data_IF_950659409296
#
_entry.id   IF_950659409296
#
_cell.length_a   1.000
_cell.length_b   1.000
_cell.length_c   1.000
_cell.angle_alpha   90.00
_cell.angle_beta   90.00
_cell.angle_gamma   90.00
#
_symmetry.space_group_name_H-M   'P 1'
#
loop_
_entity.id
_entity.type
_entity.pdbx_description
1 polymer ?
#
# COMPACT_ATOMS: atom_id res chain seq x y z
N UNK A 1 -27.79 28.83 3.17
CA UNK A 1 -27.53 27.50 3.48
C UNK A 1 -27.26 26.57 2.66
N UNK A 2 -25.89 26.27 2.68
CA UNK A 2 -25.28 25.31 1.57
C UNK A 2 -26.03 24.14 1.85
N UNK A 3 -26.95 23.73 0.59
CA UNK A 3 -27.99 22.35 0.41
C UNK A 3 -26.80 21.63 0.13
N UNK A 4 -26.43 20.62 1.16
CA UNK A 4 -25.42 19.25 0.86
C UNK A 4 -25.86 18.51 -0.34
N UNK A 5 -25.19 18.70 -1.51
CA UNK A 5 -25.26 17.21 -2.34
C UNK A 5 -25.65 16.60 -1.98
N UNK A 6 -26.34 15.58 -2.31
CA UNK A 6 -26.73 14.09 -1.89
C UNK A 6 -25.91 13.65 -2.84
N UNK A 7 -25.07 12.71 -1.68
CA UNK A 7 -24.51 11.43 -1.84
C UNK A 7 -24.79 10.98 -3.17
N UNK A 8 -23.64 10.72 -4.22
CA UNK A 8 -23.60 10.19 -5.32
C UNK A 8 -23.66 8.61 -4.97
N UNK A 9 -24.28 7.83 -6.07
CA UNK A 9 -24.49 6.10 -5.70
C UNK A 9 -22.83 6.15 -6.05
N UNK A 10 -23.15 4.87 -5.20
CA UNK A 10 -21.61 4.28 -5.70
C UNK A 10 -21.12 3.51 -6.91
N UNK A 11 -20.15 4.28 -7.34
CA UNK A 11 -19.48 3.43 -9.16
C UNK A 11 -19.66 2.23 -8.75
N UNK A 12 -20.25 1.30 -9.55
CA UNK A 12 -20.04 -0.07 -10.28
C UNK A 12 -18.74 -0.34 -10.60
N UNK A 13 -17.88 -0.92 -10.08
CA UNK A 13 -16.67 -1.28 -10.38
C UNK A 13 -16.16 -2.42 -10.32
N UNK A 14 -15.05 -3.43 -10.75
CA UNK A 14 -14.83 -4.59 -10.74
C UNK A 14 -14.39 -4.48 -9.10
N UNK A 15 -14.53 -5.62 -8.80
CA UNK A 15 -13.49 -6.26 -7.45
C UNK A 15 -12.18 -6.66 -7.97
N UNK A 16 -11.44 -6.20 -6.82
CA UNK A 16 -9.91 -6.94 -6.84
C UNK A 16 -9.68 -7.11 -5.60
N UNK A 17 -8.58 -7.56 -5.38
CA UNK A 17 -7.34 -8.27 -3.90
C UNK A 17 -6.37 -7.25 -3.72
N UNK A 18 -6.15 -6.80 -2.54
CA UNK A 18 -4.95 -6.08 -1.87
C UNK A 18 -4.89 -6.87 -0.81
N UNK A 19 -3.58 -8.31 -1.02
CA UNK A 19 -3.91 -9.20 -0.01
C UNK A 19 -5.12 -10.09 0.05
N UNK A 20 -5.20 -9.80 1.48
CA UNK A 20 -6.87 -10.12 1.92
C UNK A 20 -8.40 -9.22 1.70
N UNK A 21 -7.47 -7.97 1.46
CA UNK A 21 -8.55 -6.86 1.32
C UNK A 21 -9.26 -6.74 0.25
N UNK A 22 -10.36 -6.61 0.67
CA UNK A 22 -11.53 -6.23 -0.88
C UNK A 22 -11.33 -5.03 -1.70
N UNK A 23 -10.79 -4.41 -2.67
CA UNK A 23 -11.61 -3.23 -3.00
C UNK A 23 -12.59 -3.43 -4.45
N UNK A 24 -13.21 -2.03 -4.09
CA UNK A 24 -14.12 -2.09 -5.50
C UNK A 24 -14.80 -3.18 -5.32
N UNK A 25 -16.44 -3.08 -6.13
CA UNK A 25 -17.52 -3.94 -6.72
C UNK A 25 -18.44 -3.40 -5.30
N UNK A 26 -18.84 -4.19 -4.80
CA UNK A 26 -19.72 -4.08 -2.74
C UNK A 26 -18.93 -4.24 -1.81
N UNK A 27 -17.57 -4.51 -1.85
CA UNK A 27 -16.89 -4.40 -0.62
C UNK A 27 -16.95 -3.20 -0.17
N UNK A 28 -16.39 -2.71 1.39
CA UNK A 28 -16.41 -1.73 2.28
C UNK A 28 -15.20 -0.74 1.73
N UNK A 29 -15.55 0.56 1.29
CA UNK A 29 -14.67 1.27 1.45
C UNK A 29 -13.26 1.04 2.53
N UNK A 30 -12.07 0.84 1.75
CA UNK A 30 -11.03 0.53 2.44
C UNK A 30 -10.28 1.59 3.19
N UNK A 31 -9.77 1.66 3.96
CA UNK A 31 -8.69 2.98 4.61
C UNK A 31 -7.43 2.41 4.23
N UNK A 32 -7.04 3.54 3.70
CA UNK A 32 -5.31 3.39 3.31
C UNK A 32 -4.39 4.61 3.57
N UNK A 33 -3.20 4.17 4.50
CA UNK A 33 -2.21 5.07 4.83
C UNK A 33 -1.18 4.98 4.20
N UNK A 34 -0.20 5.38 4.51
CA UNK A 34 1.59 5.52 3.95
C UNK A 34 2.44 5.93 5.06
N UNK A 35 3.45 4.79 5.20
CA UNK A 35 4.25 5.21 6.06
C UNK A 35 5.51 6.39 6.10
N UNK A 36 5.75 7.01 7.25
CA UNK A 36 6.72 8.22 7.02
C UNK A 36 7.84 7.70 7.18
N UNK A 37 8.48 6.78 7.89
CA UNK A 37 9.63 5.71 8.43
C UNK A 37 10.63 5.97 6.86
N UNK A 38 11.71 5.75 7.09
CA UNK A 38 12.70 5.02 5.88
C UNK A 38 12.14 3.42 6.13
N UNK A 39 11.67 3.04 4.66
CA UNK A 39 11.20 1.95 4.51
C UNK A 39 12.76 0.72 5.06
N UNK A 40 14.05 1.22 4.85
CA UNK A 40 15.57 0.44 4.99
C UNK A 40 15.55 0.45 6.44
N UNK A 41 14.95 0.89 7.57
CA UNK A 41 14.98 0.74 8.79
C UNK A 41 13.14 -0.47 9.02
N UNK A 42 13.82 -1.75 9.48
CA UNK A 42 12.47 -2.16 9.32
C UNK A 42 12.03 -2.14 10.58
N UNK A 43 12.39 -1.95 11.49
CA UNK A 43 11.85 -1.71 13.23
C UNK A 43 10.85 -0.60 13.25
N UNK A 44 11.48 0.32 12.64
CA UNK A 44 10.61 1.78 12.60
C UNK A 44 9.02 1.57 11.46
N UNK A 45 9.76 0.95 10.69
CA UNK A 45 8.45 0.64 9.76
C UNK A 45 7.56 -0.38 9.87
N UNK A 46 8.03 -1.45 10.57
CA UNK A 46 7.02 -2.28 11.38
C UNK A 46 6.01 -1.39 12.50
N UNK A 47 6.39 -1.17 13.45
CA UNK A 47 6.15 -0.21 14.69
C UNK A 47 5.16 0.46 14.29
N UNK A 48 5.55 1.32 12.96
CA UNK A 48 4.14 2.17 12.32
C UNK A 48 3.06 1.98 11.78
N UNK A 49 3.54 0.41 11.14
CA UNK A 49 2.84 -0.38 10.29
C UNK A 49 1.47 -0.37 11.28
N UNK A 50 2.08 -1.48 12.76
CA UNK A 50 1.27 -1.74 13.64
C UNK A 50 0.33 -0.75 14.19
N UNK A 51 1.09 0.57 14.37
CA UNK A 51 0.21 1.56 15.23
C UNK A 51 -1.37 2.31 13.87
N UNK A 52 -0.56 2.44 12.93
CA UNK A 52 -1.82 2.43 11.61
C UNK A 52 -2.77 1.20 11.85
N UNK A 53 -2.24 -0.20 11.87
CA UNK A 53 -3.54 -0.98 11.80
C UNK A 53 -4.37 -0.98 13.21
N UNK A 54 -4.01 -0.55 14.42
CA UNK A 54 -4.67 -0.54 15.28
C UNK A 54 -5.52 0.75 15.27
N UNK A 55 -5.00 1.54 14.56
CA UNK A 55 -5.59 2.97 14.27
C UNK A 55 -7.02 2.49 13.23
N UNK A 56 -7.27 1.55 12.85
CA UNK A 56 -8.24 1.00 11.50
C UNK A 56 -7.76 0.84 9.86
N UNK A 57 -6.38 1.03 9.88
CA UNK A 57 -6.00 1.14 8.67
C UNK A 57 -6.06 -0.13 7.56
N UNK A 58 -6.30 -0.62 6.67
CA UNK A 58 -7.00 -1.45 6.07
C UNK A 58 -5.40 -2.11 5.13
N UNK A 59 -4.99 -0.85 4.86
CA UNK A 59 -3.72 -1.19 3.55
C UNK A 59 -2.89 -0.49 3.61
N UNK A 60 -1.30 -0.75 3.98
CA UNK A 60 -0.39 0.91 4.13
C UNK A 60 0.52 0.36 2.73
N UNK A 61 1.03 1.28 2.59
CA UNK A 61 1.90 1.81 1.54
C UNK A 61 3.22 2.21 2.34
N UNK A 62 4.50 2.03 1.40
CA UNK A 62 5.72 2.40 1.94
C UNK A 62 6.88 3.02 0.54
N UNK A 63 7.46 3.88 0.95
CA UNK A 63 8.33 4.27 -0.41
C UNK A 63 9.39 3.74 -0.38
N UNK A 64 9.99 3.32 -1.62
CA UNK A 64 11.10 1.62 -2.50
C UNK A 64 11.90 2.91 -2.53
N UNK A 65 12.62 3.88 -2.52
CA UNK A 65 13.55 4.15 -2.95
C UNK A 65 15.24 4.14 -4.28
N UNK A 66 15.08 2.62 -3.36
CA UNK A 66 16.34 1.99 -3.78
C UNK A 66 16.14 0.24 -3.46
N UNK A 67 17.79 -0.23 -3.49
CA UNK A 67 17.68 -1.92 -3.75
C UNK A 67 17.32 -1.80 -2.45
N UNK A 68 18.19 -1.45 -1.10
CA UNK A 68 17.78 -1.64 -0.04
C UNK A 68 16.56 -1.52 0.86
N UNK A 69 15.69 -0.47 0.66
CA UNK A 69 14.34 -0.48 0.88
C UNK A 69 13.97 -1.77 0.18
N UNK A 70 14.02 -2.38 -1.12
CA UNK A 70 13.10 -3.12 -1.90
C UNK A 70 13.66 -4.08 -1.27
N UNK A 71 14.91 -5.13 -0.24
CA UNK A 71 15.51 -5.77 0.40
C UNK A 71 14.80 -6.48 1.58
N UNK A 72 14.70 -4.99 1.80
CA UNK A 72 14.09 -4.79 3.69
C UNK A 72 12.46 -5.73 3.79
N UNK A 73 11.48 -5.51 2.32
CA UNK A 73 10.07 -5.56 1.84
C UNK A 73 9.91 -6.68 2.51
N UNK A 74 11.36 -7.95 2.09
CA UNK A 74 10.92 -9.06 2.55
C UNK A 74 10.48 -9.24 4.13
N UNK A 75 11.12 -8.82 4.70
CA UNK A 75 11.19 -8.79 6.28
C UNK A 75 10.20 -7.99 6.60
N UNK A 76 9.30 -7.19 6.13
CA UNK A 76 7.92 -6.53 6.56
C UNK A 76 7.12 -6.85 6.12
N UNK A 77 6.96 -7.51 5.03
CA UNK A 77 5.53 -7.86 4.42
C UNK A 77 5.69 -9.18 4.99
N UNK A 78 6.69 -10.39 5.64
CA UNK A 78 6.32 -11.62 6.53
C UNK A 78 5.56 -11.01 8.37
N UNK A 79 5.71 -9.81 8.12
CA UNK A 79 5.54 -9.82 9.67
C UNK A 79 4.11 -8.57 10.05
N UNK A 80 3.85 -7.67 8.75
CA UNK A 80 2.87 -6.98 8.69
C UNK A 80 2.02 -7.41 8.96
N UNK A 81 0.74 -6.73 9.66
CA UNK A 81 -0.83 -7.25 10.15
C UNK A 81 -1.65 -6.46 9.04
N UNK A 82 -1.25 -6.02 8.33
CA UNK A 82 -2.14 -5.67 6.85
C UNK A 82 -1.04 -5.76 5.80
N UNK A 83 -1.91 -6.01 4.93
CA UNK A 83 -1.12 -5.82 3.41
C UNK A 83 -0.53 -4.27 2.95
N UNK A 84 0.61 -5.25 2.44
CA UNK A 84 1.54 -3.67 2.40
C UNK A 84 1.96 -3.72 0.53
N UNK A 85 1.77 -1.94 0.15
CA UNK A 85 1.75 -1.30 -0.94
C UNK A 85 3.34 -1.25 -1.28
N UNK A 86 4.03 -1.51 -2.17
CA UNK A 86 5.32 -0.64 -2.66
C UNK A 86 4.94 0.14 -3.32
N UNK A 87 5.62 1.60 -3.70
CA UNK A 87 5.88 3.08 -4.03
C UNK A 87 6.73 3.16 -4.79
N UNK A 88 6.79 2.82 -6.24
CA UNK A 88 7.96 2.85 -7.11
C UNK A 88 7.81 3.89 -8.16
N UNK A 89 8.80 5.09 -8.15
CA UNK A 89 8.54 6.19 -8.77
C UNK A 89 9.78 5.94 -10.17
N UNK A 90 10.17 5.46 -10.20
CA UNK A 90 11.18 5.66 -11.53
C UNK A 90 12.09 4.29 -11.71
N UNK A 91 12.95 3.11 -11.06
CA UNK A 91 13.17 1.99 -11.65
C UNK A 91 12.27 0.64 -11.13
N UNK A 92 12.11 0.47 -12.79
CA UNK A 92 11.50 -0.98 -12.49
C UNK A 92 11.94 -2.19 -12.59
N UNK A 93 13.10 -2.03 -11.80
CA UNK A 93 13.77 -3.46 -11.48
C UNK A 93 13.11 -3.40 -9.74
N UNK A 94 12.75 -1.83 -9.23
CA UNK A 94 12.60 -2.02 -7.68
C UNK A 94 11.15 -2.73 -8.21
N UNK A 95 10.45 -2.62 -8.48
CA UNK A 95 8.83 -3.12 -8.83
C UNK A 95 9.24 -4.33 -8.66
N UNK A 96 10.03 -4.93 -9.37
CA UNK A 96 10.01 -6.57 -9.91
C UNK A 96 10.49 -7.01 -8.03
N UNK A 97 11.77 -6.57 -7.67
CA UNK A 97 12.38 -6.84 -6.53
C UNK A 97 11.18 -6.29 -5.44
N UNK A 98 10.14 -5.60 -5.55
CA UNK A 98 9.26 -5.53 -4.36
C UNK A 98 7.96 -7.10 -5.09
N UNK A 99 7.96 -7.12 -6.06
CA UNK A 99 6.90 -8.41 -6.00
C UNK A 99 7.56 -9.82 -5.54
N UNK A 100 9.19 -9.65 -5.93
CA UNK A 100 9.64 -11.09 -5.46
C UNK A 100 9.58 -11.12 -3.99
N UNK A 101 9.83 -10.11 -3.47
CA UNK A 101 9.77 -9.49 -1.53
C UNK A 101 8.19 -9.39 -0.99
N UNK A 102 7.15 -9.97 -1.76
CA UNK A 102 6.08 -10.51 -1.08
C UNK A 102 5.18 -9.27 -1.11
N UNK A 103 5.51 -8.15 -1.85
CA UNK A 103 4.18 -7.20 -1.77
C UNK A 103 2.92 -7.20 -1.72
N UNK A 104 1.94 -7.07 -1.68
CA UNK A 104 0.37 -7.47 -1.73
C UNK A 104 0.14 -6.74 -3.17
N UNK A 105 0.27 -5.14 -3.54
CA UNK A 105 0.25 -4.17 -4.88
C UNK A 105 1.78 -3.64 -4.93
N UNK A 106 1.52 -3.12 -6.09
CA UNK A 106 2.67 -2.33 -6.49
C UNK A 106 1.93 -1.39 -6.90
N UNK A 107 2.27 0.17 -6.65
CA UNK A 107 2.34 1.47 -7.37
C UNK A 107 3.00 2.01 -7.90
N UNK A 108 3.01 2.56 -9.08
CA UNK A 108 3.62 2.69 -10.56
C UNK A 108 3.15 3.43 -10.86
N UNK A 109 3.75 4.70 -11.43
CA UNK A 109 3.48 5.55 -12.71
C UNK A 109 3.89 5.46 -14.15
N UNK A 110 3.37 4.69 -14.78
CA UNK A 110 3.69 4.27 -16.05
C UNK A 110 4.64 5.30 -16.38
N UNK A 111 3.89 6.88 -16.51
CA UNK A 111 4.85 7.72 -17.27
C UNK A 111 5.95 8.38 -17.16
N UNK A 112 6.83 7.67 -15.54
CA UNK A 112 8.23 7.73 -15.14
C UNK A 112 8.73 6.93 -14.77
N UNK A 113 8.42 5.64 -15.29
CA UNK A 113 8.91 4.11 -15.05
C UNK A 113 9.92 3.88 -15.86
N UNK A 114 11.36 4.20 -15.84
CA UNK A 114 12.08 4.12 -16.86
C UNK A 114 13.78 3.52 -15.93
#
# INVERSE_FOLDING_TARGET
MSIAQPLQPRRKSRQLHVGRVAVGGDAPVSVQSMTVTDTRDVVATLDQIEQLAEAGCDIVRLAVPDKVAADALKQITARSPIPVIADIHFDYRLALMAADNGVDKIRINPGNIG
#
